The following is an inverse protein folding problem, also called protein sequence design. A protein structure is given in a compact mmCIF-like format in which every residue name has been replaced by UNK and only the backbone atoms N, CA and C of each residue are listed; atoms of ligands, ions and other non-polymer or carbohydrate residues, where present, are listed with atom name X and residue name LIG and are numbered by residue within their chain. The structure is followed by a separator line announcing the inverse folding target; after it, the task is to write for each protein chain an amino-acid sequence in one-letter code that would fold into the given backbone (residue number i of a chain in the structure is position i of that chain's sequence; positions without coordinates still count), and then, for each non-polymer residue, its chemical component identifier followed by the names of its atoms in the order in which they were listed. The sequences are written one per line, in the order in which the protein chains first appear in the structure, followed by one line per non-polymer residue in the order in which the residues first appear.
data_IF_514797160227
#
_entry.id   IF_514797160227
#
_cell.length_a   1.000
_cell.length_b   1.000
_cell.length_c   1.000
_cell.angle_alpha   90.00
_cell.angle_beta   90.00
_cell.angle_gamma   90.00
#
_symmetry.space_group_name_H-M   'P 1'
#
loop_
_entity.id
_entity.type
_entity.pdbx_description
1 polymer ?
#
# COMPACT_ATOMS: atom_id res chain seq x y z
N UNK A 1 -21.77 -1.56 -6.51
CA UNK A 1 -21.81 -1.22 -5.12
C UNK A 1 -21.55 0.39 -5.10
N UNK A 2 -22.07 0.99 -3.99
CA UNK A 2 -22.08 2.23 -3.66
C UNK A 2 -20.84 3.31 -4.28
N UNK A 3 -20.69 3.68 -6.05
CA UNK A 3 -19.52 4.41 -6.08
C UNK A 3 -20.37 6.73 -5.86
N UNK A 4 -21.37 6.54 -5.09
CA UNK A 4 -22.00 8.10 -4.52
C UNK A 4 -21.90 7.89 -3.10
N UNK A 5 -20.37 8.35 -2.29
CA UNK A 5 -21.31 8.70 -0.69
C UNK A 5 -21.93 10.10 -0.60
N UNK A 6 -23.39 10.22 -0.28
CA UNK A 6 -24.32 11.14 0.39
C UNK A 6 -23.33 11.96 1.13
N UNK A 7 -22.50 11.61 1.33
CA UNK A 7 -21.69 12.43 2.50
C UNK A 7 -20.35 13.29 2.08
N UNK A 8 -20.23 14.69 2.23
CA UNK A 8 -18.93 15.75 1.81
C UNK A 8 -17.76 15.32 2.43
N UNK A 9 -17.66 14.17 2.84
CA UNK A 9 -16.21 13.59 3.95
C UNK A 9 -15.31 12.28 3.63
N UNK A 10 -14.39 12.47 2.82
CA UNK A 10 -13.43 11.30 2.52
C UNK A 10 -12.20 11.47 2.97
N UNK A 11 -11.33 10.40 2.50
CA UNK A 11 -10.00 10.26 2.78
C UNK A 11 -9.07 10.85 1.58
N UNK A 12 -7.92 11.49 1.42
CA UNK A 12 -7.52 11.21 0.55
C UNK A 12 -6.07 11.16 0.79
N UNK A 13 -5.48 9.81 0.04
CA UNK A 13 -4.52 9.03 -0.19
C UNK A 13 -3.34 9.53 -0.91
N UNK A 14 -2.74 10.40 -0.86
CA UNK A 14 -1.37 10.36 -1.68
C UNK A 14 -0.20 9.28 -1.52
N UNK A 15 -0.30 9.02 -3.17
CA UNK A 15 0.73 7.80 -2.94
C UNK A 15 1.93 7.87 -3.37
N UNK A 16 1.97 9.15 -3.56
CA UNK A 16 3.47 9.53 -3.92
C UNK A 16 4.83 9.72 -2.72
N UNK A 17 3.20 9.91 -1.04
CA UNK A 17 3.82 9.48 0.12
C UNK A 17 4.65 7.88 0.29
N UNK A 18 3.40 7.46 -0.29
CA UNK A 18 3.67 5.66 -0.29
C UNK A 18 5.07 5.34 -0.82
N UNK A 19 5.26 6.09 -2.21
CA UNK A 19 6.67 5.72 -2.90
C UNK A 19 7.78 6.66 -2.30
N UNK A 20 7.56 7.62 -1.60
CA UNK A 20 9.09 8.51 -0.76
C UNK A 20 9.19 7.17 -0.26
N UNK A 21 8.02 6.61 1.11
CA UNK A 21 8.71 5.59 2.06
C UNK A 21 9.52 5.02 1.48
N UNK A 22 8.95 4.33 1.21
CA UNK A 22 9.81 2.67 0.15
C UNK A 22 10.90 2.93 -0.57
N UNK A 23 11.13 3.76 -1.05
CA UNK A 23 12.31 4.38 -1.66
C UNK A 23 13.07 4.63 -0.61
N UNK A 24 12.50 5.25 -0.01
CA UNK A 24 13.90 5.86 1.58
C UNK A 24 14.16 4.65 2.32
N UNK A 25 13.32 3.76 2.91
CA UNK A 25 13.33 2.30 3.43
C UNK A 25 14.62 1.98 2.74
N UNK A 26 14.60 1.20 1.34
CA UNK A 26 15.48 0.45 0.43
C UNK A 26 16.56 1.15 0.52
N UNK A 27 16.75 2.75 0.27
CA UNK A 27 18.17 3.56 0.40
C UNK A 27 18.73 3.35 1.77
N UNK A 28 17.87 3.07 2.80
CA UNK A 28 18.67 2.62 4.20
C UNK A 28 18.66 1.55 4.35
N UNK A 29 17.96 0.62 3.66
CA UNK A 29 18.07 -1.25 4.32
C UNK A 29 19.36 -1.56 3.17
N UNK A 30 19.21 -1.42 2.09
CA UNK A 30 20.74 -1.24 0.94
C UNK A 30 20.20 -2.93 -0.13
N UNK A 31 20.57 -3.99 -0.13
CA UNK A 31 19.81 -4.62 -1.02
C UNK A 31 19.38 -5.62 -0.28
N UNK A 32 18.44 -5.89 0.43
CA UNK A 32 17.26 -6.87 1.26
C UNK A 32 16.11 -6.87 0.38
N UNK A 33 16.03 -7.79 0.86
CA UNK A 33 14.28 -7.91 0.38
C UNK A 33 13.05 -7.58 1.46
N UNK A 34 12.50 -6.97 1.07
CA UNK A 34 11.24 -5.96 2.05
C UNK A 34 10.17 -6.67 1.47
N UNK A 35 9.23 -7.13 2.63
CA UNK A 35 7.81 -7.55 2.52
C UNK A 35 6.79 -6.25 2.76
N UNK A 36 6.11 -6.25 1.80
CA UNK A 36 4.92 -5.07 1.74
C UNK A 36 3.86 -5.69 2.72
N UNK A 37 3.51 -5.13 3.82
CA UNK A 37 2.12 -5.39 4.69
C UNK A 37 1.13 -4.52 4.15
N UNK A 38 -0.03 -5.24 4.07
CA UNK A 38 -1.42 -4.96 3.37
C UNK A 38 -2.13 -4.74 3.76
N UNK A 39 -2.37 -5.36 4.62
CA UNK A 39 -3.24 -5.81 5.71
C UNK A 39 -4.42 -4.61 5.89
N UNK A 40 -5.90 -5.64 6.20
CA UNK A 40 -6.75 -4.15 6.79
C UNK A 40 -7.02 -3.15 5.31
N UNK A 41 -6.86 -3.98 4.43
CA UNK A 41 -7.09 -2.84 3.08
C UNK A 41 -6.23 -1.72 3.09
N UNK A 42 -4.89 -2.56 3.21
CA UNK A 42 -3.70 -1.57 2.92
C UNK A 42 -4.04 -0.58 4.13
N UNK A 43 -3.76 -0.67 5.29
CA UNK A 43 -4.16 0.13 6.66
C UNK A 43 -5.37 1.17 6.29
N UNK A 44 -6.44 0.94 5.76
CA UNK A 44 -7.34 1.84 5.35
C UNK A 44 -6.91 2.42 4.49
N UNK A 45 -5.81 2.82 3.50
CA UNK A 45 -5.24 3.39 2.15
C UNK A 45 -5.64 2.51 0.95
N UNK A 46 -6.22 1.30 1.01
CA UNK A 46 -6.74 1.42 -0.29
C UNK A 46 -5.49 0.06 -0.42
N UNK A 47 -5.61 -1.45 -0.44
CA UNK A 47 -4.75 -2.40 -0.40
C UNK A 47 -3.88 -2.45 -1.76
N UNK A 48 -4.78 -2.28 -2.71
CA UNK A 48 -4.56 -2.58 -4.55
C UNK A 48 -3.74 -1.30 -4.81
N UNK A 49 -4.03 -0.05 -4.35
CA UNK A 49 -2.94 1.25 -4.44
C UNK A 49 -2.01 1.28 -4.36
N UNK A 50 -2.30 0.97 -3.08
CA UNK A 50 -0.77 0.59 -2.21
C UNK A 50 0.12 -0.46 -2.90
N UNK A 51 -0.38 -1.97 -2.78
CA UNK A 51 0.45 -2.82 -2.99
C UNK A 51 0.97 -2.78 -4.64
N UNK A 52 0.49 -2.20 -5.65
CA UNK A 52 0.72 -1.54 -7.45
C UNK A 52 1.90 -0.87 -6.82
N UNK A 53 2.08 0.39 -6.05
CA UNK A 53 2.74 1.18 -5.48
C UNK A 53 4.02 0.42 -4.73
N UNK A 54 3.75 -0.61 -3.90
CA UNK A 54 4.94 -1.14 -3.55
C UNK A 54 5.87 -2.23 -4.67
N UNK A 55 5.06 -2.70 -5.52
CA UNK A 55 5.48 -3.44 -6.31
C UNK A 55 6.44 -2.97 -7.65
N UNK A 56 5.64 -2.01 -7.72
CA UNK A 56 6.13 -0.72 -8.98
C UNK A 56 7.27 -0.22 -8.61
N UNK A 57 7.89 -0.22 -7.05
CA UNK A 57 9.13 0.13 -6.26
C UNK A 57 10.14 -0.79 -5.79
N UNK A 58 9.68 -2.26 -6.27
CA UNK A 58 10.99 -3.32 -6.10
C UNK A 58 10.19 -4.36 -4.75
N UNK A 59 8.86 -3.23 -4.30
CA UNK A 59 8.94 -5.25 -3.45
C UNK A 59 8.24 -6.23 -4.01
N UNK A 60 8.74 -7.11 -3.79
CA UNK A 60 8.27 -8.41 -4.36
C UNK A 60 7.75 -9.55 -3.41
N UNK A 61 7.16 -9.31 -2.08
CA UNK A 61 6.53 -9.86 -1.47
C UNK A 61 5.66 -8.77 -0.55
N UNK A 62 3.89 -9.44 -1.00
CA UNK A 62 3.41 -8.87 0.21
C UNK A 62 2.87 -9.85 1.01
N UNK A 63 2.57 -9.53 2.32
CA UNK A 63 1.52 -10.15 3.31
C UNK A 63 0.35 -9.19 3.67
N UNK A 64 -0.76 -10.21 3.57
CA UNK A 64 -2.12 -9.63 4.30
C UNK A 64 -2.15 -10.49 5.48
N UNK A 65 -3.58 -10.37 6.02
CA UNK A 65 -3.84 -10.88 7.30
C UNK A 65 -5.08 -12.07 7.39
N UNK A 66 -5.47 -11.94 6.21
CA UNK A 66 -6.84 -13.38 5.94
C UNK A 66 -6.76 -13.78 4.55
N UNK A 67 -6.98 -14.65 4.36
CA UNK A 67 -7.25 -15.10 2.92
C UNK A 67 -8.00 -14.52 1.80
N UNK A 68 -8.78 -13.75 2.40
CA UNK A 68 -9.91 -12.52 1.55
C UNK A 68 -9.39 -11.62 1.15
N UNK A 69 -8.44 -11.06 2.02
CA UNK A 69 -7.11 -10.46 1.36
C UNK A 69 -5.95 -10.67 0.13
N UNK A 70 -6.21 -11.85 0.12
CA UNK A 70 -5.27 -12.46 -0.65
C UNK A 70 -5.97 -12.92 -2.37
#
# INVERSE_FOLDING_TARGET
MLNETLRAAWAEIDLDCIKHNITQIKNRVGNVQIVGVVKADGYGHGAVKVSNVLIDNGVSILAVATLNEA
#
